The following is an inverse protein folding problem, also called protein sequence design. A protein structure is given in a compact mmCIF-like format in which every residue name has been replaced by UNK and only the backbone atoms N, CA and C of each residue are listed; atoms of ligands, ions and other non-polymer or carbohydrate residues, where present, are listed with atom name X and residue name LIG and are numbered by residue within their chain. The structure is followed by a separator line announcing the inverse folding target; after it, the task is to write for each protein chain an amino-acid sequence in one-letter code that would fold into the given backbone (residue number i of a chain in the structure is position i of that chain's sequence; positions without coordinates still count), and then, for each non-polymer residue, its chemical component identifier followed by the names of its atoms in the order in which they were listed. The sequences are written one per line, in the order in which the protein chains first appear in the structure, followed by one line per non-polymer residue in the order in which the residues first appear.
data_IF_975194102571
#
_entry.id   IF_975194102571
#
_cell.length_a   1.000
_cell.length_b   1.000
_cell.length_c   1.000
_cell.angle_alpha   90.00
_cell.angle_beta   90.00
_cell.angle_gamma   90.00
#
_symmetry.space_group_name_H-M   'P 1'
#
loop_
_entity.id
_entity.type
_entity.pdbx_description
1 polymer ?
2 non-polymer ?
3 water ?
#
# COMPACT_ATOMS: atom_id res chain seq x y z
N UNK A 4 -13.32 -21.00 24.35
CA UNK A 4 -14.59 -20.27 24.29
C UNK A 4 -14.37 -18.80 23.96
N UNK A 5 -15.32 -18.20 23.23
CA UNK A 5 -15.21 -16.79 22.86
C UNK A 5 -15.58 -15.88 24.03
N UNK A 6 -14.95 -14.70 24.12
CA UNK A 6 -15.31 -13.71 25.14
C UNK A 6 -16.76 -13.22 25.00
N UNK A 7 -17.31 -12.67 26.08
CA UNK A 7 -18.69 -12.21 26.14
C UNK A 7 -19.03 -11.12 25.12
N UNK A 8 -18.03 -10.33 24.72
CA UNK A 8 -18.30 -9.19 23.86
C UNK A 8 -17.78 -9.43 22.43
N UNK A 9 -17.35 -10.67 22.17
CA UNK A 9 -17.01 -11.14 20.84
C UNK A 9 -18.15 -10.84 19.89
N UNK A 10 -17.85 -10.22 18.76
CA UNK A 10 -18.91 -9.93 17.79
C UNK A 10 -19.01 -11.00 16.72
N UNK A 11 -18.24 -12.08 16.86
CA UNK A 11 -18.18 -13.04 15.77
C UNK A 11 -19.53 -13.71 15.52
N UNK A 12 -20.18 -14.15 16.59
CA UNK A 12 -21.45 -14.87 16.47
C UNK A 12 -22.50 -14.01 15.79
N UNK A 13 -22.64 -12.77 16.25
CA UNK A 13 -23.64 -11.86 15.70
C UNK A 13 -23.34 -11.46 14.25
N UNK A 14 -22.07 -11.50 13.87
CA UNK A 14 -21.68 -11.21 12.48
C UNK A 14 -21.95 -12.41 11.59
N UNK A 15 -22.36 -13.53 12.19
CA UNK A 15 -22.63 -14.73 11.43
C UNK A 15 -21.57 -15.79 11.54
N UNK A 16 -20.59 -15.58 12.41
CA UNK A 16 -19.53 -16.55 12.54
C UNK A 16 -18.20 -16.03 12.01
N UNK A 17 -17.13 -16.76 12.30
CA UNK A 17 -15.78 -16.32 11.94
C UNK A 17 -15.57 -16.20 10.43
N UNK A 18 -16.12 -17.14 9.66
CA UNK A 18 -15.99 -17.08 8.21
C UNK A 18 -16.61 -15.79 7.67
N UNK A 19 -17.70 -15.37 8.28
CA UNK A 19 -18.41 -14.18 7.83
C UNK A 19 -17.66 -12.90 8.20
N UNK A 20 -17.01 -12.91 9.35
CA UNK A 20 -16.18 -11.78 9.74
C UNK A 20 -14.98 -11.69 8.79
N UNK A 21 -14.41 -12.85 8.47
CA UNK A 21 -13.24 -12.89 7.59
C UNK A 21 -13.59 -12.35 6.20
N UNK A 22 -14.79 -12.66 5.73
CA UNK A 22 -15.21 -12.17 4.42
C UNK A 22 -15.47 -10.67 4.46
N UNK A 23 -16.09 -10.20 5.55
CA UNK A 23 -16.35 -8.78 5.70
C UNK A 23 -15.03 -7.97 5.76
N UNK A 24 -14.03 -8.48 6.49
CA UNK A 24 -12.72 -7.82 6.55
C UNK A 24 -12.01 -7.88 5.17
N UNK A 25 -12.24 -8.95 4.42
CA UNK A 25 -11.70 -9.01 3.04
C UNK A 25 -12.25 -7.86 2.19
N UNK A 26 -13.57 -7.69 2.23
CA UNK A 26 -14.24 -6.68 1.41
C UNK A 26 -13.76 -5.28 1.82
N UNK A 27 -13.68 -5.09 3.12
CA UNK A 27 -13.18 -3.87 3.73
C UNK A 27 -11.74 -3.55 3.31
N UNK A 28 -10.87 -4.54 3.37
CA UNK A 28 -9.47 -4.36 3.03
C UNK A 28 -9.31 -4.04 1.55
N UNK A 29 -10.16 -4.66 0.73
CA UNK A 29 -10.13 -4.42 -0.70
C UNK A 29 -10.50 -2.97 -0.98
N UNK A 30 -11.46 -2.46 -0.23
CA UNK A 30 -11.85 -1.05 -0.36
C UNK A 30 -10.72 -0.09 0.00
N UNK A 31 -10.04 -0.41 1.09
CA UNK A 31 -8.91 0.42 1.54
C UNK A 31 -7.86 0.56 0.47
N UNK A 32 -7.39 -0.58 -0.04
CA UNK A 32 -6.27 -0.53 -0.99
C UNK A 32 -6.70 -0.05 -2.41
N UNK A 33 -7.99 -0.11 -2.72
CA UNK A 33 -8.49 0.43 -3.99
C UNK A 33 -8.71 1.94 -3.90
N UNK A 34 -8.66 2.50 -2.70
CA UNK A 34 -8.77 3.95 -2.49
C UNK A 34 -7.51 4.69 -2.95
N UNK A 35 -7.61 5.55 -3.99
CA UNK A 35 -6.41 6.27 -4.47
C UNK A 35 -5.69 7.06 -3.38
N UNK A 36 -6.37 7.44 -2.30
CA UNK A 36 -5.70 8.23 -1.27
C UNK A 36 -5.00 7.36 -0.23
N UNK A 37 -5.27 6.04 -0.26
CA UNK A 37 -4.64 5.08 0.65
C UNK A 37 -3.67 4.13 -0.06
N UNK A 38 -3.97 3.79 -1.32
CA UNK A 38 -3.11 2.88 -2.09
C UNK A 38 -1.59 3.19 -1.94
N UNK A 39 -1.18 4.48 -1.96
CA UNK A 39 0.29 4.69 -1.89
C UNK A 39 0.93 4.17 -0.59
N UNK A 40 0.19 4.16 0.53
CA UNK A 40 0.71 3.61 1.78
C UNK A 40 0.81 2.10 1.77
N UNK A 41 0.05 1.47 0.89
CA UNK A 41 -0.03 0.00 0.84
C UNK A 41 0.83 -0.62 -0.26
N UNK A 42 1.51 0.22 -1.04
CA UNK A 42 2.25 -0.30 -2.19
C UNK A 42 3.42 -1.19 -1.75
N UNK A 43 4.01 -0.83 -0.62
CA UNK A 43 5.17 -1.52 -0.06
C UNK A 43 4.81 -2.79 0.74
N UNK A 44 3.51 -3.01 0.97
CA UNK A 44 3.09 -4.10 1.88
C UNK A 44 3.06 -5.47 1.20
N UNK A 45 3.88 -6.40 1.68
CA UNK A 45 3.92 -7.74 1.09
C UNK A 45 2.79 -8.62 1.63
N UNK A 46 2.66 -9.83 1.07
CA UNK A 46 1.49 -10.66 1.33
C UNK A 46 1.42 -11.17 2.77
N UNK A 47 2.56 -11.52 3.34
CA UNK A 47 2.60 -11.95 4.75
C UNK A 47 2.10 -10.85 5.66
N UNK A 48 2.52 -9.63 5.37
CA UNK A 48 2.11 -8.50 6.21
C UNK A 48 0.64 -8.19 6.04
N UNK A 49 0.17 -8.23 4.79
CA UNK A 49 -1.26 -8.06 4.50
C UNK A 49 -2.11 -9.02 5.31
N UNK A 50 -1.72 -10.29 5.31
CA UNK A 50 -2.47 -11.30 6.06
C UNK A 50 -2.45 -11.01 7.55
N UNK A 51 -1.30 -10.62 8.10
CA UNK A 51 -1.25 -10.26 9.53
C UNK A 51 -2.15 -9.06 9.79
N UNK A 52 -2.15 -8.08 8.89
CA UNK A 52 -2.98 -6.90 9.09
C UNK A 52 -4.47 -7.23 9.06
N UNK A 53 -4.89 -8.12 8.16
CA UNK A 53 -6.28 -8.56 8.13
C UNK A 53 -6.66 -9.29 9.43
N UNK A 54 -5.76 -10.12 9.94
CA UNK A 54 -6.03 -10.81 11.21
C UNK A 54 -6.19 -9.79 12.33
N UNK A 55 -5.36 -8.74 12.29
CA UNK A 55 -5.46 -7.68 13.29
C UNK A 55 -6.81 -6.97 13.20
N UNK A 56 -7.24 -6.62 11.98
CA UNK A 56 -8.55 -5.99 11.80
C UNK A 56 -9.67 -6.89 12.35
N UNK A 57 -9.64 -8.17 11.98
CA UNK A 57 -10.67 -9.11 12.40
C UNK A 57 -10.76 -9.12 13.93
N UNK A 58 -9.62 -9.32 14.56
CA UNK A 58 -9.61 -9.57 16.01
C UNK A 58 -9.79 -8.28 16.81
N UNK A 59 -9.16 -7.20 16.35
CA UNK A 59 -9.33 -5.91 17.03
C UNK A 59 -10.78 -5.43 16.95
N UNK A 60 -11.35 -5.44 15.76
CA UNK A 60 -12.68 -4.86 15.58
C UNK A 60 -13.77 -5.81 16.06
N UNK A 61 -13.68 -7.11 15.75
CA UNK A 61 -14.79 -8.02 16.06
C UNK A 61 -14.53 -9.06 17.17
N UNK A 62 -13.29 -9.16 17.64
CA UNK A 62 -12.92 -10.26 18.52
C UNK A 62 -13.32 -10.16 19.99
N UNK A 63 -13.57 -8.94 20.45
CA UNK A 63 -13.93 -8.72 21.84
C UNK A 63 -12.76 -8.66 22.80
N UNK A 64 -13.08 -8.57 24.09
CA UNK A 64 -12.08 -8.44 25.16
C UNK A 64 -11.03 -9.55 25.13
N UNK A 65 -9.76 -9.16 25.04
CA UNK A 65 -8.67 -10.09 25.18
C UNK A 65 -8.30 -10.87 23.93
N UNK A 66 -8.94 -10.55 22.81
CA UNK A 66 -8.83 -11.36 21.62
C UNK A 66 -7.84 -10.81 20.60
N UNK A 67 -7.33 -9.61 20.85
CA UNK A 67 -6.56 -8.94 19.80
C UNK A 67 -5.28 -9.71 19.49
N UNK A 68 -5.17 -10.09 18.22
CA UNK A 68 -4.00 -10.80 17.71
C UNK A 68 -3.23 -9.90 16.75
N UNK A 69 -2.13 -9.32 17.21
CA UNK A 69 -1.32 -8.54 16.30
C UNK A 69 -0.40 -7.58 17.01
N UNK A 70 0.40 -6.88 16.22
CA UNK A 70 1.36 -5.94 16.77
C UNK A 70 0.65 -4.74 17.41
N UNK A 71 1.28 -4.15 18.41
CA UNK A 71 0.84 -2.88 19.01
C UNK A 71 0.51 -1.86 17.90
N UNK A 72 -0.61 -1.14 18.04
CA UNK A 72 -1.09 -0.28 16.94
C UNK A 72 -0.24 0.98 16.82
N UNK A 73 0.24 1.46 17.97
CA UNK A 73 1.15 2.60 18.00
C UNK A 73 2.40 2.31 17.19
N UNK A 74 3.08 1.22 17.54
CA UNK A 74 4.34 0.86 16.88
C UNK A 74 4.13 0.53 15.39
N UNK A 75 2.98 -0.09 15.08
CA UNK A 75 2.70 -0.53 13.70
C UNK A 75 2.64 0.61 12.70
N UNK A 76 2.20 1.78 13.15
CA UNK A 76 2.02 2.92 12.26
C UNK A 76 2.95 4.10 12.49
N UNK A 77 3.86 3.94 13.43
CA UNK A 77 4.73 5.03 13.83
C UNK A 77 5.59 5.54 12.64
N UNK A 78 6.23 4.62 11.94
CA UNK A 78 7.01 5.01 10.75
C UNK A 78 6.14 5.67 9.67
N UNK A 79 4.95 5.13 9.41
CA UNK A 79 4.01 5.67 8.41
C UNK A 79 3.70 7.12 8.70
N UNK A 80 3.49 7.43 9.97
CA UNK A 80 3.17 8.77 10.40
C UNK A 80 4.39 9.70 10.35
N UNK A 81 5.51 9.25 10.88
CA UNK A 81 6.73 10.08 10.93
C UNK A 81 7.33 10.34 9.54
N UNK A 82 7.34 9.32 8.72
CA UNK A 82 8.12 9.39 7.48
C UNK A 82 7.27 9.53 6.23
N UNK A 83 6.06 8.99 6.25
CA UNK A 83 5.27 8.91 5.02
C UNK A 83 4.01 9.75 5.05
N UNK A 84 3.77 10.49 6.13
CA UNK A 84 2.69 11.45 6.13
C UNK A 84 1.29 10.92 6.50
N UNK A 85 1.23 9.70 7.04
CA UNK A 85 -0.06 9.16 7.49
C UNK A 85 -0.70 10.12 8.49
N UNK A 86 -2.00 10.43 8.34
CA UNK A 86 -2.63 11.43 9.20
C UNK A 86 -4.11 11.09 9.54
N UNK A 87 -4.77 11.96 10.31
CA UNK A 87 -6.14 11.67 10.74
C UNK A 87 -7.09 11.52 9.55
N UNK A 88 -6.77 12.15 8.42
CA UNK A 88 -7.65 12.00 7.26
C UNK A 88 -7.64 10.55 6.77
N UNK A 89 -6.48 9.91 6.71
CA UNK A 89 -6.41 8.52 6.31
C UNK A 89 -7.21 7.64 7.26
N UNK A 90 -7.17 7.97 8.55
CA UNK A 90 -7.98 7.21 9.51
C UNK A 90 -9.45 7.38 9.19
N UNK A 91 -9.87 8.61 8.93
CA UNK A 91 -11.28 8.87 8.59
C UNK A 91 -11.72 8.07 7.37
N UNK A 92 -10.83 7.97 6.38
CA UNK A 92 -11.15 7.22 5.16
C UNK A 92 -11.31 5.74 5.48
N UNK A 93 -10.40 5.22 6.31
CA UNK A 93 -10.43 3.80 6.63
C UNK A 93 -11.67 3.47 7.47
N UNK A 94 -11.95 4.32 8.45
CA UNK A 94 -13.18 4.11 9.26
C UNK A 94 -14.40 4.10 8.33
N UNK A 95 -14.44 5.05 7.40
CA UNK A 95 -15.61 5.14 6.50
C UNK A 95 -15.71 3.95 5.58
N UNK A 96 -14.57 3.34 5.21
CA UNK A 96 -14.63 2.13 4.38
C UNK A 96 -15.24 0.94 5.16
N UNK A 97 -15.00 0.88 6.46
CA UNK A 97 -15.62 -0.21 7.23
C UNK A 97 -17.11 0.04 7.31
N UNK A 98 -17.47 1.30 7.54
CA UNK A 98 -18.88 1.65 7.62
C UNK A 98 -19.61 1.25 6.31
N UNK A 99 -19.03 1.63 5.18
CA UNK A 99 -19.57 1.28 3.87
C UNK A 99 -19.69 -0.24 3.70
N UNK A 100 -18.66 -0.96 4.13
CA UNK A 100 -18.66 -2.43 4.01
C UNK A 100 -19.81 -3.06 4.79
N UNK A 101 -19.94 -2.63 6.04
CA UNK A 101 -20.98 -3.18 6.91
C UNK A 101 -22.36 -2.83 6.36
N UNK A 102 -22.51 -1.59 5.91
CA UNK A 102 -23.78 -1.13 5.37
C UNK A 102 -24.17 -1.94 4.13
N UNK A 103 -23.18 -2.19 3.28
CA UNK A 103 -23.40 -2.93 2.05
C UNK A 103 -23.74 -4.39 2.33
N UNK A 104 -23.19 -4.94 3.41
CA UNK A 104 -23.53 -6.31 3.81
C UNK A 104 -24.87 -6.40 4.52
N UNK A 105 -25.48 -5.26 4.82
CA UNK A 105 -26.80 -5.28 5.46
C UNK A 105 -26.71 -5.58 6.97
N UNK A 106 -25.54 -5.34 7.55
CA UNK A 106 -25.38 -5.50 9.01
C UNK A 106 -26.39 -4.65 9.79
N UNK A 107 -27.09 -5.26 10.75
CA UNK A 107 -28.06 -4.56 11.57
C UNK A 107 -27.42 -3.36 12.27
N UNK A 108 -28.24 -2.34 12.54
CA UNK A 108 -27.73 -1.05 12.97
C UNK A 108 -26.97 -1.10 14.29
N UNK A 109 -27.50 -1.84 15.25
CA UNK A 109 -26.88 -1.95 16.56
C UNK A 109 -25.49 -2.58 16.46
N UNK A 110 -25.40 -3.71 15.77
CA UNK A 110 -24.13 -4.38 15.52
C UNK A 110 -23.16 -3.48 14.77
N UNK A 111 -23.63 -2.83 13.71
CA UNK A 111 -22.78 -1.90 12.95
C UNK A 111 -22.21 -0.80 13.86
N UNK A 112 -23.05 -0.28 14.75
CA UNK A 112 -22.62 0.81 15.63
C UNK A 112 -21.57 0.37 16.65
N UNK A 113 -21.73 -0.83 17.20
CA UNK A 113 -20.72 -1.40 18.10
C UNK A 113 -19.38 -1.57 17.37
N UNK A 114 -19.41 -2.07 16.13
CA UNK A 114 -18.16 -2.20 15.36
C UNK A 114 -17.51 -0.86 15.07
N UNK A 115 -18.30 0.13 14.72
CA UNK A 115 -17.75 1.45 14.37
C UNK A 115 -17.19 2.13 15.63
N UNK A 116 -17.82 1.91 16.78
CA UNK A 116 -17.25 2.42 18.04
C UNK A 116 -15.90 1.80 18.33
N UNK A 117 -15.77 0.49 18.09
CA UNK A 117 -14.50 -0.17 18.31
C UNK A 117 -13.43 0.38 17.37
N UNK A 118 -13.75 0.52 16.08
CA UNK A 118 -12.79 1.16 15.14
C UNK A 118 -12.33 2.51 15.64
N UNK A 119 -13.27 3.32 16.12
CA UNK A 119 -12.93 4.65 16.59
C UNK A 119 -11.93 4.60 17.76
N UNK A 120 -12.00 3.55 18.58
CA UNK A 120 -11.10 3.41 19.74
C UNK A 120 -9.63 3.25 19.32
N UNK A 121 -9.41 2.89 18.06
CA UNK A 121 -8.04 2.75 17.56
C UNK A 121 -7.35 4.08 17.36
N UNK A 122 -8.11 5.17 17.17
CA UNK A 122 -7.50 6.44 16.77
C UNK A 122 -6.42 6.93 17.78
N UNK A 123 -6.77 7.00 19.08
CA UNK A 123 -5.72 7.42 20.03
C UNK A 123 -4.59 6.40 20.17
N UNK A 124 -4.81 5.14 19.79
CA UNK A 124 -3.76 4.16 19.91
C UNK A 124 -2.72 4.39 18.81
N UNK A 125 -3.20 4.91 17.68
CA UNK A 125 -2.33 5.13 16.53
C UNK A 125 -1.70 6.52 16.60
N UNK A 126 -2.52 7.53 16.91
CA UNK A 126 -2.05 8.91 16.81
C UNK A 126 -1.73 9.52 18.15
N UNK A 127 -1.84 8.73 19.20
CA UNK A 127 -1.55 9.23 20.54
C UNK A 127 -2.80 9.95 21.05
N UNK A 128 -2.76 10.41 22.29
CA UNK A 128 -3.98 10.91 22.90
C UNK A 128 -4.16 12.43 22.75
N UNK A 129 -3.11 13.13 22.29
CA UNK A 129 -3.15 14.59 22.20
C UNK A 129 -2.03 15.28 22.96
N UNK A 130 -1.54 16.37 22.40
CA UNK A 130 -0.39 17.07 22.94
C UNK A 130 -0.72 17.81 24.25
N UNK B 5 -5.87 -11.96 -10.62
CA UNK B 5 -5.16 -10.74 -10.25
C UNK B 5 -6.00 -9.90 -9.29
N UNK B 6 -5.34 -9.17 -8.37
CA UNK B 6 -6.01 -8.31 -7.38
C UNK B 6 -6.82 -7.19 -8.04
N UNK B 7 -8.03 -6.93 -7.53
CA UNK B 7 -8.90 -5.90 -8.06
C UNK B 7 -8.25 -4.50 -8.07
N UNK B 8 -7.30 -4.28 -7.16
CA UNK B 8 -6.65 -2.97 -7.06
C UNK B 8 -5.37 -2.87 -7.91
N UNK B 9 -4.91 -3.99 -8.45
CA UNK B 9 -3.84 -3.92 -9.45
C UNK B 9 -4.32 -3.03 -10.60
N UNK B 10 -3.39 -2.30 -11.16
CA UNK B 10 -3.72 -1.37 -12.22
C UNK B 10 -3.60 -2.07 -13.54
N UNK B 11 -3.25 -3.35 -13.51
CA UNK B 11 -2.92 -4.08 -14.73
C UNK B 11 -4.02 -3.99 -15.76
N UNK B 12 -5.24 -4.36 -15.37
CA UNK B 12 -6.34 -4.41 -16.32
C UNK B 12 -6.69 -3.01 -16.82
N UNK B 13 -6.69 -2.03 -15.94
CA UNK B 13 -6.98 -0.66 -16.35
C UNK B 13 -5.89 -0.10 -17.27
N UNK B 14 -4.73 -0.74 -17.27
CA UNK B 14 -3.62 -0.31 -18.10
C UNK B 14 -3.51 -1.09 -19.40
N UNK B 15 -4.47 -1.98 -19.64
CA UNK B 15 -4.47 -2.75 -20.87
C UNK B 15 -3.91 -4.15 -20.72
N UNK B 16 -3.75 -4.60 -19.46
CA UNK B 16 -3.27 -5.94 -19.22
C UNK B 16 -1.81 -5.95 -18.82
N UNK B 17 -1.39 -7.02 -18.15
CA UNK B 17 -0.05 -7.10 -17.60
C UNK B 17 1.03 -6.99 -18.67
N UNK B 18 0.76 -7.60 -19.82
CA UNK B 18 1.66 -7.57 -20.95
C UNK B 18 2.02 -6.14 -21.32
N UNK B 19 0.98 -5.31 -21.47
CA UNK B 19 1.15 -3.90 -21.78
C UNK B 19 1.98 -3.17 -20.73
N UNK B 20 1.65 -3.41 -19.46
CA UNK B 20 2.33 -2.75 -18.35
C UNK B 20 3.82 -3.08 -18.36
N UNK B 21 4.13 -4.35 -18.56
CA UNK B 21 5.51 -4.78 -18.64
C UNK B 21 6.26 -4.07 -19.78
N UNK B 22 5.58 -3.85 -20.90
CA UNK B 22 6.24 -3.19 -22.04
C UNK B 22 6.49 -1.73 -21.71
N UNK B 23 5.51 -1.11 -21.05
CA UNK B 23 5.64 0.25 -20.52
C UNK B 23 6.82 0.37 -19.55
N UNK B 24 6.94 -0.57 -18.63
CA UNK B 24 8.03 -0.54 -17.67
C UNK B 24 9.36 -0.75 -18.39
N UNK B 25 9.35 -1.60 -19.40
CA UNK B 25 10.54 -1.84 -20.18
C UNK B 25 11.01 -0.55 -20.87
N UNK B 26 10.07 0.14 -21.51
CA UNK B 26 10.33 1.41 -22.20
C UNK B 26 10.84 2.46 -21.23
N UNK B 27 10.17 2.54 -20.08
CA UNK B 27 10.52 3.45 -19.00
C UNK B 27 11.94 3.20 -18.50
N UNK B 28 12.28 1.92 -18.31
CA UNK B 28 13.58 1.55 -17.78
C UNK B 28 14.71 1.93 -18.72
N UNK B 29 14.53 1.68 -20.02
CA UNK B 29 15.56 2.04 -20.98
C UNK B 29 15.78 3.55 -20.97
N UNK B 30 14.68 4.29 -20.85
CA UNK B 30 14.73 5.75 -20.69
C UNK B 30 15.59 6.21 -19.52
N UNK B 31 15.40 5.62 -18.35
CA UNK B 31 16.13 6.14 -17.20
C UNK B 31 17.63 5.82 -17.34
N UNK B 32 17.96 4.65 -17.86
CA UNK B 32 19.34 4.27 -18.10
C UNK B 32 20.06 5.20 -19.11
N UNK B 33 19.32 5.69 -20.12
CA UNK B 33 19.94 6.51 -21.16
C UNK B 33 20.05 7.98 -20.72
N UNK B 34 19.33 8.37 -19.69
CA UNK B 34 19.42 9.72 -19.15
C UNK B 34 20.84 10.01 -18.60
N UNK B 35 21.52 11.02 -19.15
CA UNK B 35 22.92 11.29 -18.81
C UNK B 35 23.10 11.57 -17.31
N UNK B 36 22.05 12.05 -16.65
CA UNK B 36 22.12 12.32 -15.23
C UNK B 36 21.92 11.05 -14.38
N UNK B 37 21.44 9.96 -15.00
CA UNK B 37 21.18 8.72 -14.28
C UNK B 37 22.07 7.58 -14.73
N UNK B 38 22.54 7.65 -15.97
CA UNK B 38 23.43 6.65 -16.54
C UNK B 38 24.57 6.16 -15.61
N UNK B 39 25.30 7.08 -14.94
CA UNK B 39 26.41 6.56 -14.13
C UNK B 39 25.99 5.59 -13.01
N UNK B 40 24.75 5.71 -12.51
CA UNK B 40 24.27 4.82 -11.45
C UNK B 40 24.07 3.39 -11.94
N UNK B 41 23.80 3.24 -13.24
CA UNK B 41 23.41 1.93 -13.79
C UNK B 41 24.59 1.22 -14.44
N UNK B 42 25.72 1.91 -14.52
CA UNK B 42 26.84 1.43 -15.33
C UNK B 42 27.34 0.03 -14.95
N UNK B 43 27.41 -0.29 -13.66
CA UNK B 43 27.97 -1.59 -13.28
C UNK B 43 26.91 -2.58 -12.76
N UNK B 44 25.65 -2.37 -13.16
CA UNK B 44 24.51 -3.19 -12.69
C UNK B 44 24.34 -4.43 -13.57
N UNK B 45 24.49 -5.62 -12.98
CA UNK B 45 24.35 -6.84 -13.77
C UNK B 45 22.90 -7.09 -14.18
N UNK B 46 22.71 -7.95 -15.18
CA UNK B 46 21.38 -8.16 -15.74
C UNK B 46 20.40 -8.83 -14.79
N UNK B 47 20.87 -9.70 -13.89
CA UNK B 47 19.96 -10.30 -12.91
C UNK B 47 19.37 -9.23 -11.99
N UNK B 48 20.21 -8.29 -11.58
CA UNK B 48 19.77 -7.17 -10.74
C UNK B 48 18.79 -6.27 -11.50
N UNK B 49 19.12 -5.97 -12.76
CA UNK B 49 18.25 -5.16 -13.62
C UNK B 49 16.86 -5.76 -13.76
N UNK B 50 16.79 -7.08 -13.95
CA UNK B 50 15.49 -7.72 -14.11
C UNK B 50 14.69 -7.68 -12.81
N UNK B 51 15.36 -7.92 -11.68
CA UNK B 51 14.69 -7.80 -10.39
C UNK B 51 14.16 -6.39 -10.20
N UNK B 52 14.94 -5.39 -10.61
CA UNK B 52 14.51 -4.01 -10.46
C UNK B 52 13.29 -3.73 -11.33
N UNK B 53 13.26 -4.30 -12.53
CA UNK B 53 12.11 -4.11 -13.41
C UNK B 53 10.86 -4.75 -12.81
N UNK B 54 10.99 -5.96 -12.26
CA UNK B 54 9.89 -6.60 -11.53
C UNK B 54 9.41 -5.77 -10.33
N UNK B 55 10.37 -5.15 -9.63
CA UNK B 55 10.03 -4.28 -8.52
C UNK B 55 9.14 -3.12 -8.95
N UNK B 56 9.54 -2.42 -10.03
CA UNK B 56 8.73 -1.34 -10.58
C UNK B 56 7.32 -1.81 -10.89
N UNK B 57 7.22 -2.95 -11.58
CA UNK B 57 5.95 -3.54 -11.94
C UNK B 57 5.07 -3.76 -10.72
N UNK B 58 5.59 -4.51 -9.75
CA UNK B 58 4.76 -4.98 -8.65
C UNK B 58 4.53 -3.89 -7.59
N UNK B 59 5.52 -3.03 -7.40
CA UNK B 59 5.37 -1.91 -6.48
C UNK B 59 4.35 -0.89 -7.00
N UNK B 60 4.51 -0.45 -8.24
CA UNK B 60 3.67 0.63 -8.74
C UNK B 60 2.30 0.15 -9.22
N UNK B 61 2.29 -0.95 -9.99
CA UNK B 61 1.06 -1.36 -10.68
C UNK B 61 0.38 -2.62 -10.13
N UNK B 62 1.04 -3.35 -9.24
CA UNK B 62 0.60 -4.67 -8.85
C UNK B 62 -0.54 -4.74 -7.83
N UNK B 63 -0.89 -3.61 -7.25
CA UNK B 63 -1.83 -3.66 -6.13
C UNK B 63 -1.11 -4.14 -4.87
N UNK B 64 -1.77 -4.07 -3.72
CA UNK B 64 -1.06 -4.43 -2.49
C UNK B 64 -1.05 -5.94 -2.26
N UNK B 65 -0.03 -6.38 -1.52
CA UNK B 65 0.23 -7.79 -1.32
C UNK B 65 1.20 -8.30 -2.38
N UNK B 66 1.41 -7.51 -3.43
CA UNK B 66 2.19 -7.96 -4.58
C UNK B 66 3.69 -7.63 -4.51
N UNK B 67 4.08 -6.58 -3.80
CA UNK B 67 5.51 -6.24 -3.79
C UNK B 67 6.31 -7.17 -2.88
N UNK B 68 7.03 -8.10 -3.49
CA UNK B 68 7.90 -9.02 -2.77
C UNK B 68 9.39 -8.68 -2.97
N UNK B 69 9.67 -7.55 -3.64
CA UNK B 69 11.03 -7.14 -3.91
C UNK B 69 11.80 -6.67 -2.68
N UNK B 70 13.06 -6.29 -2.89
CA UNK B 70 13.95 -5.90 -1.77
C UNK B 70 13.49 -4.59 -1.12
N UNK B 71 13.75 -4.46 0.18
CA UNK B 71 13.49 -3.19 0.86
C UNK B 71 14.07 -2.01 0.05
N UNK B 72 13.26 -0.98 -0.19
CA UNK B 72 13.71 0.14 -1.03
C UNK B 72 14.83 0.97 -0.40
N UNK B 73 14.86 1.02 0.93
CA UNK B 73 15.92 1.72 1.64
C UNK B 73 17.24 0.99 1.48
N UNK B 74 17.26 -0.29 1.86
CA UNK B 74 18.46 -1.10 1.70
C UNK B 74 18.95 -1.13 0.23
N UNK B 75 18.02 -1.10 -0.72
CA UNK B 75 18.34 -1.22 -2.14
C UNK B 75 19.13 -0.04 -2.71
N UNK B 76 18.97 1.14 -2.13
CA UNK B 76 19.57 2.36 -2.68
C UNK B 76 20.56 3.01 -1.73
N UNK B 77 20.78 2.36 -0.60
CA UNK B 77 21.61 2.91 0.45
C UNK B 77 23.02 3.21 -0.05
N UNK B 78 23.63 2.22 -0.70
CA UNK B 78 24.98 2.41 -1.26
C UNK B 78 25.01 3.52 -2.32
N UNK B 79 23.99 3.58 -3.18
CA UNK B 79 23.93 4.62 -4.22
C UNK B 79 23.94 6.03 -3.64
N UNK B 80 23.17 6.21 -2.56
CA UNK B 80 23.04 7.50 -1.93
C UNK B 80 24.34 7.85 -1.19
N UNK B 81 24.91 6.84 -0.52
CA UNK B 81 26.13 7.06 0.29
C UNK B 81 27.39 7.25 -0.57
N UNK B 82 27.52 6.48 -1.64
CA UNK B 82 28.75 6.48 -2.44
C UNK B 82 28.68 7.25 -3.76
N UNK B 83 27.51 7.34 -4.39
CA UNK B 83 27.42 7.95 -5.73
C UNK B 83 26.60 9.25 -5.77
N UNK B 84 26.23 9.76 -4.61
CA UNK B 84 25.48 11.01 -4.51
C UNK B 84 24.03 10.98 -4.99
N UNK B 85 23.41 9.81 -5.05
CA UNK B 85 21.99 9.74 -5.44
C UNK B 85 21.18 10.61 -4.50
N UNK B 86 20.28 11.43 -5.06
CA UNK B 86 19.54 12.38 -4.25
C UNK B 86 18.11 12.56 -4.77
N UNK B 87 17.36 13.45 -4.12
CA UNK B 87 15.98 13.72 -4.55
C UNK B 87 15.88 14.09 -6.02
N UNK B 88 16.84 14.86 -6.52
CA UNK B 88 16.83 15.23 -7.94
C UNK B 88 16.69 14.00 -8.85
N UNK B 89 17.47 12.96 -8.56
CA UNK B 89 17.44 11.77 -9.42
C UNK B 89 16.08 11.06 -9.35
N UNK B 90 15.46 11.11 -8.19
CA UNK B 90 14.11 10.58 -8.05
C UNK B 90 13.15 11.38 -8.90
N UNK B 91 13.30 12.71 -8.88
CA UNK B 91 12.45 13.58 -9.71
C UNK B 91 12.55 13.17 -11.19
N UNK B 92 13.79 12.96 -11.64
CA UNK B 92 14.04 12.56 -13.02
C UNK B 92 13.34 11.24 -13.34
N UNK B 93 13.51 10.25 -12.47
CA UNK B 93 12.90 8.94 -12.72
C UNK B 93 11.35 9.01 -12.75
N UNK B 94 10.75 9.72 -11.80
CA UNK B 94 9.30 9.93 -11.78
C UNK B 94 8.83 10.59 -13.08
N UNK B 95 9.56 11.63 -13.51
CA UNK B 95 9.18 12.35 -14.72
C UNK B 95 9.24 11.43 -15.93
N UNK B 96 10.25 10.55 -15.96
CA UNK B 96 10.34 9.54 -17.03
C UNK B 96 9.13 8.59 -17.04
N UNK B 97 8.73 8.13 -15.85
CA UNK B 97 7.58 7.21 -15.81
C UNK B 97 6.30 7.91 -16.24
N UNK B 98 6.11 9.13 -15.76
CA UNK B 98 4.95 9.92 -16.15
C UNK B 98 4.92 10.10 -17.68
N UNK B 99 6.04 10.49 -18.28
CA UNK B 99 6.08 10.70 -19.71
C UNK B 99 5.78 9.40 -20.44
N UNK B 100 6.29 8.29 -19.92
CA UNK B 100 6.10 7.00 -20.56
C UNK B 100 4.61 6.61 -20.57
N UNK B 101 3.97 6.71 -19.41
CA UNK B 101 2.54 6.43 -19.28
C UNK B 101 1.74 7.30 -20.22
N UNK B 102 2.06 8.59 -20.27
CA UNK B 102 1.38 9.53 -21.14
C UNK B 102 1.48 9.10 -22.61
N UNK B 103 2.68 8.73 -23.02
CA UNK B 103 2.93 8.36 -24.41
C UNK B 103 2.15 7.12 -24.79
N UNK B 104 1.83 6.30 -23.79
CA UNK B 104 1.08 5.07 -24.04
C UNK B 104 -0.42 5.27 -23.89
N UNK B 105 -0.83 6.52 -23.69
CA UNK B 105 -2.24 6.85 -23.72
C UNK B 105 -2.98 6.58 -22.42
N UNK B 106 -2.24 6.42 -21.32
CA UNK B 106 -2.89 6.30 -20.02
C UNK B 106 -3.59 7.60 -19.69
N UNK B 107 -4.89 7.53 -19.40
CA UNK B 107 -5.65 8.74 -19.08
C UNK B 107 -5.15 9.41 -17.79
N UNK B 108 -5.49 10.67 -17.61
CA UNK B 108 -4.84 11.50 -16.60
C UNK B 108 -5.07 11.02 -15.17
N UNK B 109 -6.29 10.61 -14.86
CA UNK B 109 -6.62 10.22 -13.49
C UNK B 109 -5.90 8.93 -13.09
N UNK B 110 -5.99 7.92 -13.94
CA UNK B 110 -5.22 6.69 -13.74
C UNK B 110 -3.70 6.92 -13.71
N UNK B 111 -3.18 7.80 -14.57
CA UNK B 111 -1.76 8.10 -14.52
C UNK B 111 -1.40 8.70 -13.16
N UNK B 112 -2.23 9.64 -12.70
CA UNK B 112 -1.98 10.30 -11.41
C UNK B 112 -1.95 9.31 -10.22
N UNK B 113 -2.82 8.29 -10.26
CA UNK B 113 -2.85 7.25 -9.20
C UNK B 113 -1.54 6.49 -9.15
N UNK B 114 -1.05 6.11 -10.34
CA UNK B 114 0.26 5.47 -10.46
C UNK B 114 1.37 6.39 -9.94
N UNK B 115 1.35 7.67 -10.32
CA UNK B 115 2.41 8.57 -9.88
C UNK B 115 2.31 8.84 -8.38
N UNK B 116 1.10 8.74 -7.82
CA UNK B 116 0.91 8.92 -6.39
C UNK B 116 1.54 7.76 -5.64
N UNK B 117 1.45 6.56 -6.21
CA UNK B 117 2.12 5.41 -5.60
C UNK B 117 3.67 5.57 -5.74
N UNK B 118 4.14 6.00 -6.91
CA UNK B 118 5.58 6.28 -7.08
C UNK B 118 6.07 7.22 -5.98
N UNK B 119 5.27 8.26 -5.73
CA UNK B 119 5.65 9.29 -4.78
C UNK B 119 5.93 8.74 -3.38
N UNK B 120 5.12 7.75 -2.97
CA UNK B 120 5.28 7.09 -1.67
C UNK B 120 6.65 6.44 -1.46
N UNK B 121 7.29 6.05 -2.56
CA UNK B 121 8.60 5.39 -2.48
C UNK B 121 9.71 6.35 -2.04
N UNK B 122 9.52 7.64 -2.27
CA UNK B 122 10.59 8.61 -1.97
C UNK B 122 11.12 8.51 -0.52
N UNK B 123 10.25 8.66 0.51
CA UNK B 123 10.82 8.53 1.86
C UNK B 123 11.36 7.13 2.18
N UNK B 124 10.87 6.11 1.48
CA UNK B 124 11.34 4.75 1.73
C UNK B 124 12.80 4.65 1.23
N UNK B 125 13.08 5.35 0.14
CA UNK B 125 14.41 5.38 -0.45
C UNK B 125 15.35 6.30 0.33
N UNK B 126 14.89 7.50 0.65
CA UNK B 126 15.80 8.50 1.20
C UNK B 126 15.82 8.65 2.74
N UNK B 127 14.68 8.46 3.38
CA UNK B 127 14.58 8.62 4.82
C UNK B 127 15.52 7.73 5.60
X LIG C 1 0.19 -2.01 9.49
X LIG C 1 -3.64 -2.68 12.39
X LIG C 1 -5.45 1.52 10.87
X LIG C 1 -2.33 1.47 7.19
X LIG C 1 -0.63 -2.48 10.47
X LIG C 1 -0.32 -3.52 11.44
X LIG C 1 -1.37 -3.70 12.22
X LIG C 1 -2.40 -2.78 11.80
X LIG C 1 -1.46 -4.71 13.40
X LIG C 1 1.02 -4.30 11.52
X LIG C 1 0.94 -5.54 10.64
X LIG C 1 2.14 -6.46 10.83
X LIG C 1 2.02 -7.42 11.62
X LIG C 1 3.19 -6.25 10.17
X LIG C 1 -4.49 -1.62 12.23
X LIG C 1 -5.77 -1.43 12.88
X LIG C 1 -6.26 -0.24 12.45
X LIG C 1 -5.32 0.31 11.49
X LIG C 1 -6.40 -2.45 13.89
X LIG C 1 -7.58 0.48 12.78
X LIG C 1 -8.54 -0.04 13.57
X LIG C 1 -4.75 1.88 9.74
X LIG C 1 -5.00 3.05 8.93
X LIG C 1 -4.12 3.07 7.90
X LIG C 1 -3.32 1.87 8.04
X LIG C 1 -6.05 4.14 9.24
X LIG C 1 -4.06 4.13 6.80
X LIG C 1 -2.92 4.41 6.12
X LIG C 1 -1.38 0.54 7.46
X LIG C 1 -0.27 0.25 6.57
X LIG C 1 0.52 -0.84 7.29
X LIG C 1 -0.18 -1.10 8.53
X LIG C 1 0.04 0.91 5.22
X LIG C 1 1.81 -1.52 6.83
X LIG C 1 2.95 -0.70 7.40
X LIG C 1 4.24 -1.41 7.06
X LIG C 1 4.59 -1.48 5.85
X LIG C 1 4.88 -1.92 7.98
X LIG C 1 -1.92 -2.04 10.72
X LIG C 1 -4.25 -0.54 11.41
X LIG C 1 -3.70 1.18 9.19
X LIG C 1 -1.29 -0.28 8.57
X LIG C 1 -2.79 -0.39 9.96
X LIG D 1 18.09 -0.98 -7.36
X LIG D 1 13.28 -0.42 -6.85
X LIG D 1 13.86 4.31 -7.65
X LIG D 1 18.36 3.52 -9.22
X LIG D 1 16.76 -1.20 -7.05
X LIG D 1 16.24 -2.40 -6.44
X LIG D 1 14.92 -2.25 -6.31
X LIG D 1 14.55 -0.94 -6.81
X LIG D 1 13.95 -3.29 -5.68
X LIG D 1 17.07 -3.62 -6.04
X LIG D 1 16.87 -4.73 -7.07
X LIG D 1 17.55 -5.98 -6.59
X LIG D 1 16.81 -6.96 -6.30
X LIG D 1 18.81 -5.99 -6.47
X LIG D 1 12.97 0.91 -7.03
X LIG D 1 11.65 1.52 -6.97
X LIG D 1 11.82 2.85 -7.20
X LIG D 1 13.25 3.09 -7.41
X LIG D 1 10.36 0.73 -6.70
X LIG D 1 10.78 3.99 -7.24
X LIG D 1 9.44 3.81 -7.17
X LIG D 1 15.13 4.53 -8.13
X LIG D 1 15.71 5.80 -8.48
X LIG D 1 16.97 5.61 -8.92
X LIG D 1 17.21 4.19 -8.87
X LIG D 1 15.01 7.16 -8.37
X LIG D 1 17.89 6.75 -9.43
X LIG D 1 19.22 6.68 -9.34
X LIG D 1 18.71 2.23 -8.89
X LIG D 1 19.99 1.61 -9.20
X LIG D 1 19.90 0.21 -8.63
X LIG D 1 18.58 0.12 -8.02
X LIG D 1 21.16 2.26 -9.99
X LIG D 1 20.97 -0.89 -8.65
X LIG D 1 21.90 -0.54 -7.49
X LIG D 1 23.05 -1.50 -7.39
X LIG D 1 24.06 -1.31 -8.11
X LIG D 1 22.96 -2.47 -6.58
X LIG D 1 15.70 -0.33 -7.30
X LIG D 1 13.89 1.89 -7.29
X LIG D 1 16.08 3.56 -8.37
X LIG D 1 17.93 1.32 -8.19
X LIG D 1 15.92 1.64 -7.78
#
# INVERSE_FOLDING_TARGET
AADTAPADSLYSRMGGEAAVEKAVDVFYERIVADPQLAPFFANVDMKKQRRKQVAFMTYVFGGSGAYEGRDLGASHRRLIREQGMNHHHFDLVAAHLDSTLQELGVAQELKAEAMAIVASARPLIFGTGEAGAAN
AADTAPADSLYSRMGGEAAVEKAVDVFYERIVADPQLAPFFANVDMKKQRRKQVAFMTYVFGGSGAYEGRDLGASHRRLIREQGMNHHHFDLVAAHLDSTLQELGVAQELKAEAMAIVASARPLIFGTGEAGAAN
HEM CHA CHB CHC CHD C1A C2A C3A C4A CMA CAA CBA CGA O1A O2A C1B C2B C3B C4B CMB CAB CBB C1C C2C C3C C4C CMC CAC CBC C1D C2D C3D C4D CMD CAD CBD CGD O1D O2D NA NB NC ND FE
HEM CHA CHB CHC CHD C1A C2A C3A C4A CMA CAA CBA CGA O1A O2A C1B C2B C3B C4B CMB CAB CBB C1C C2C C3C C4C CMC CAC CBC C1D C2D C3D C4D CMD CAD CBD CGD O1D O2D NA NB NC ND FE
#
